data_IF_251464956413
#
_entry.id   IF_251464956413
#
_cell.length_a   1.000
_cell.length_b   1.000
_cell.length_c   1.000
_cell.angle_alpha   90.00
_cell.angle_beta   90.00
_cell.angle_gamma   90.00
#
_symmetry.space_group_name_H-M   'P 1'
#
loop_
_entity.id
_entity.type
_entity.pdbx_description
1 polymer ?
#
# COMPACT_ATOMS: atom_id res chain seq x y z
N UNK A 1 8.91 -9.80 42.60
CA UNK A 1 9.94 -9.55 41.86
C UNK A 1 9.08 -8.55 40.72
N UNK A 2 10.11 -7.84 40.78
CA UNK A 2 9.63 -6.07 40.47
C UNK A 2 9.19 -6.19 39.00
N UNK A 3 8.05 -5.52 38.58
CA UNK A 3 8.02 -5.36 36.97
C UNK A 3 8.62 -4.64 36.12
N UNK A 4 9.90 -3.95 36.39
CA UNK A 4 10.58 -3.47 35.81
C UNK A 4 11.74 -5.09 35.30
N UNK A 5 11.79 -5.62 36.26
CA UNK A 5 12.79 -6.71 36.03
C UNK A 5 12.36 -7.84 34.77
N UNK A 6 10.97 -7.95 35.43
CA UNK A 6 9.96 -9.30 34.68
C UNK A 6 10.29 -8.18 32.51
N UNK A 7 9.99 -6.90 32.56
CA UNK A 7 10.68 -6.09 31.32
C UNK A 7 11.92 -6.19 31.08
N UNK A 8 12.72 -5.87 31.60
CA UNK A 8 14.08 -6.11 31.11
C UNK A 8 14.25 -7.30 31.09
N UNK A 9 14.17 -8.38 31.84
CA UNK A 9 14.39 -10.14 31.24
C UNK A 9 13.50 -10.08 29.75
N UNK A 10 12.56 -9.83 29.85
CA UNK A 10 11.77 -9.82 28.64
C UNK A 10 12.41 -8.98 26.80
N UNK A 11 13.07 -8.15 27.42
CA UNK A 11 13.84 -7.00 26.65
C UNK A 11 15.24 -7.90 26.35
N UNK A 12 16.36 -8.15 26.81
CA UNK A 12 17.47 -8.81 26.84
C UNK A 12 16.77 -10.48 26.35
N UNK A 13 15.74 -10.99 26.36
CA UNK A 13 15.07 -12.05 25.78
C UNK A 13 15.17 -12.09 24.01
N UNK A 14 14.50 -10.88 23.86
CA UNK A 14 14.27 -10.15 22.62
C UNK A 14 15.11 -9.85 21.63
N UNK A 15 16.51 -9.31 22.28
CA UNK A 15 17.65 -8.71 21.62
C UNK A 15 19.02 -9.85 22.00
N UNK A 16 17.75 -11.33 21.45
CA UNK A 16 18.44 -12.71 21.01
C UNK A 16 19.36 -13.72 21.88
N UNK A 17 19.28 -13.00 23.65
CA UNK A 17 20.16 -13.63 24.27
C UNK A 17 19.51 -14.82 24.80
N UNK A 18 20.58 -16.28 25.11
CA UNK A 18 19.65 -17.64 25.47
C UNK A 18 19.49 -16.89 26.86
N UNK A 19 18.50 -18.00 27.32
CA UNK A 19 18.27 -17.84 28.53
C UNK A 19 19.23 -18.17 29.65
N UNK A 20 19.87 -19.25 29.40
CA UNK A 20 21.39 -19.46 30.41
C UNK A 20 22.08 -17.85 30.33
N UNK A 21 22.67 -17.03 29.42
CA UNK A 21 23.47 -15.69 29.62
C UNK A 21 22.26 -14.65 30.26
N UNK A 22 20.92 -14.48 29.73
CA UNK A 22 19.80 -13.63 30.57
C UNK A 22 20.21 -13.95 32.28
N UNK A 23 19.79 -15.29 32.43
CA UNK A 23 19.96 -15.48 33.74
C UNK A 23 21.27 -15.26 34.24
N UNK A 24 22.41 -15.54 33.85
CA UNK A 24 23.90 -14.89 34.65
C UNK A 24 23.64 -13.38 34.56
N UNK A 25 23.23 -12.43 33.64
CA UNK A 25 23.03 -11.22 33.86
C UNK A 25 22.56 -10.82 34.49
N UNK A 26 20.82 -11.22 34.89
CA UNK A 26 19.91 -10.76 35.46
C UNK A 26 20.05 -11.70 36.77
N UNK A 27 21.32 -12.22 37.14
CA UNK A 27 21.50 -13.04 38.46
C UNK A 27 20.23 -13.91 38.42
N UNK A 28 19.22 -13.99 38.01
CA UNK A 28 17.51 -14.91 37.81
C UNK A 28 17.60 -16.33 37.82
N UNK A 29 17.45 -16.97 38.32
CA UNK A 29 17.07 -18.59 38.25
C UNK A 29 16.32 -18.50 36.89
N UNK A 30 17.59 -19.73 36.09
CA UNK A 30 16.88 -19.88 34.71
C UNK A 30 15.19 -20.25 34.35
N UNK A 31 14.90 -21.51 35.53
CA UNK A 31 13.70 -21.41 35.21
C UNK A 31 12.54 -20.52 35.90
N UNK A 32 12.96 -19.80 36.30
CA UNK A 32 12.41 -18.43 36.74
C UNK A 32 12.31 -17.65 35.39
N UNK A 33 13.57 -17.14 34.85
CA UNK A 33 13.72 -16.99 33.48
C UNK A 33 12.92 -17.38 32.39
N UNK A 34 13.04 -18.77 32.07
CA UNK A 34 11.56 -19.37 31.64
C UNK A 34 10.29 -19.42 31.71
N UNK A 35 10.17 -19.18 32.66
CA UNK A 35 8.54 -19.16 33.48
C UNK A 35 8.18 -18.04 33.10
N UNK A 36 9.12 -16.86 33.38
CA UNK A 36 8.82 -15.19 32.94
C UNK A 36 8.11 -15.05 31.41
N UNK A 37 9.63 -15.44 30.67
CA UNK A 37 9.07 -15.64 29.23
C UNK A 37 8.04 -16.31 28.19
N UNK A 38 7.74 -17.32 29.35
CA UNK A 38 6.85 -18.47 28.89
C UNK A 38 5.06 -17.33 29.43
N UNK A 39 5.01 -16.75 30.12
CA UNK A 39 4.03 -16.34 31.05
C UNK A 39 3.83 -14.71 29.96
N UNK A 40 4.94 -14.18 29.52
CA UNK A 40 5.00 -13.06 29.03
C UNK A 40 4.49 -12.91 27.51
N UNK A 41 3.90 -14.00 26.93
CA UNK A 41 3.76 -13.87 25.26
C UNK A 41 4.64 -13.38 24.71
N UNK A 42 5.89 -13.68 25.50
CA UNK A 42 7.07 -13.35 24.13
C UNK A 42 7.30 -13.58 22.54
N UNK A 43 6.61 -14.96 22.88
CA UNK A 43 6.47 -15.34 21.19
C UNK A 43 5.26 -15.71 20.92
N UNK A 44 4.33 -14.30 21.03
CA UNK A 44 2.84 -13.88 20.79
C UNK A 44 3.32 -12.78 19.93
N UNK A 45 2.31 -12.58 19.21
CA UNK A 45 1.62 -10.86 18.47
C UNK A 45 1.67 -10.08 19.55
N UNK A 46 2.06 -9.05 19.37
CA UNK A 46 1.57 -7.80 20.29
C UNK A 46 -0.07 -7.84 19.83
N UNK A 47 -0.46 -7.77 21.36
CA UNK A 47 -1.61 -7.99 21.23
C UNK A 47 -2.15 -6.00 20.89
N UNK A 48 -1.77 -5.18 21.41
CA UNK A 48 -2.23 -4.33 20.95
C UNK A 48 -1.58 -3.18 19.80
N UNK A 49 -0.61 -4.02 18.89
CA UNK A 49 -0.57 -3.80 17.35
C UNK A 49 -1.40 -5.03 17.21
N UNK A 50 -1.49 -5.75 16.68
CA UNK A 50 -2.24 -6.68 16.39
C UNK A 50 -4.12 -6.02 16.29
N UNK A 51 -4.58 -5.20 17.66
CA UNK A 51 -5.88 -4.35 16.98
C UNK A 51 -5.75 -3.41 16.43
N UNK A 52 -4.47 -2.28 16.28
CA UNK A 52 -3.99 -1.50 15.46
C UNK A 52 -4.54 -1.65 13.93
N UNK A 53 -3.42 -2.75 14.01
CA UNK A 53 -3.07 -3.11 12.13
C UNK A 53 -3.34 -4.10 11.54
N UNK A 54 -4.71 -3.98 12.05
CA UNK A 54 -5.47 -5.84 11.70
C UNK A 54 -6.56 -4.85 10.16
N UNK A 55 -6.42 -5.64 9.22
CA UNK A 55 -6.89 -4.90 7.58
C UNK A 55 -8.75 -5.79 7.81
N UNK A 56 -9.60 -4.57 8.36
CA UNK A 56 -10.94 -5.30 8.36
C UNK A 56 -11.11 -6.23 7.15
N UNK A 57 -12.31 -6.83 7.21
CA UNK A 57 -12.96 -8.08 6.54
C UNK A 57 -13.92 -7.20 5.66
N UNK A 58 -14.36 -7.44 4.60
CA UNK A 58 -14.96 -6.58 3.79
C UNK A 58 -16.73 -7.09 4.30
N UNK A 59 -17.17 -5.39 4.52
CA UNK A 59 -18.71 -5.68 4.46
C UNK A 59 -19.67 -5.38 3.60
N UNK A 60 -20.91 -5.85 3.25
CA UNK A 60 -21.78 -5.75 2.21
C UNK A 60 -22.08 -4.26 2.15
N UNK A 61 -22.12 -3.38 0.94
CA UNK A 61 -22.45 -2.24 1.19
C UNK A 61 -23.65 -2.03 0.73
N UNK A 62 -24.83 -1.38 0.99
CA UNK A 62 -26.23 -1.15 0.69
C UNK A 62 -25.87 -0.12 -0.28
N UNK A 63 -25.08 1.17 -0.51
CA UNK A 63 -25.07 2.12 -1.29
C UNK A 63 -25.39 2.18 -2.73
N UNK A 64 -26.33 2.91 -2.84
CA UNK A 64 -26.35 2.61 -4.80
C UNK A 64 -25.60 3.22 -5.70
N UNK A 65 -25.53 2.61 -6.46
CA UNK A 65 -24.34 2.41 -7.59
C UNK A 65 -24.71 4.13 -8.31
N UNK A 66 -24.07 5.20 -7.85
CA UNK A 66 -24.44 6.14 -9.38
C UNK A 66 -23.80 5.96 -10.16
N UNK A 67 -24.46 5.82 -11.27
CA UNK A 67 -23.65 5.40 -12.49
C UNK A 67 -23.34 6.98 -13.13
N UNK A 68 -21.95 6.88 -13.68
CA UNK A 68 -21.32 7.82 -14.44
C UNK A 68 -22.01 8.28 -15.42
N UNK A 69 -22.55 9.79 -15.58
CA UNK A 69 -22.67 9.93 -17.58
C UNK A 69 -21.96 9.86 -18.13
N UNK A 70 -22.69 9.18 -19.51
CA UNK A 70 -21.40 9.16 -20.59
C UNK A 70 -20.99 10.54 -21.13
N UNK A 71 -19.45 10.69 -21.22
CA UNK A 71 -18.58 11.49 -22.08
C UNK A 71 -19.29 12.36 -22.99
N UNK A 72 -19.13 13.60 -23.36
CA UNK A 72 -19.79 13.97 -24.46
C UNK A 72 -18.49 13.84 -25.57
N UNK A 73 -19.26 13.70 -26.93
CA UNK A 73 -18.42 13.07 -28.24
C UNK A 73 -17.78 14.40 -28.58
N UNK A 74 -16.25 14.25 -29.27
CA UNK A 74 -15.70 15.39 -28.89
C UNK A 74 -15.40 15.17 -30.65
N UNK A 75 -14.77 16.38 -31.27
CA UNK A 75 -14.13 16.53 -32.91
C UNK A 75 -12.80 16.99 -32.39
N UNK A 76 -11.78 15.97 -32.28
CA UNK A 76 -10.22 15.97 -32.37
C UNK A 76 -9.30 16.20 -32.99
N UNK A 77 -9.18 15.23 -34.11
CA UNK A 77 -8.52 15.37 -35.19
C UNK A 77 -9.20 15.48 -36.54
N UNK A 78 -10.38 15.94 -36.77
CA UNK A 78 -11.11 16.20 -37.47
C UNK A 78 -12.16 14.57 -38.54
N UNK A 79 -11.11 13.57 -38.21
CA UNK A 79 -11.49 12.52 -39.04
C UNK A 79 -12.34 11.61 -37.78
N UNK A 80 -13.59 11.52 -38.45
CA UNK A 80 -14.92 11.04 -37.31
C UNK A 80 -14.73 9.54 -36.87
N UNK A 81 -13.98 8.34 -37.66
CA UNK A 81 -13.62 6.83 -37.41
C UNK A 81 -12.56 7.38 -35.68
N UNK A 82 -11.35 7.94 -36.42
CA UNK A 82 -10.73 7.86 -35.07
C UNK A 82 -10.77 9.13 -34.01
N UNK A 83 -11.90 9.83 -34.02
CA UNK A 83 -12.33 10.66 -33.19
C UNK A 83 -13.59 10.20 -31.89
N UNK A 84 -14.13 9.19 -33.38
CA UNK A 84 -14.85 7.72 -32.73
C UNK A 84 -13.97 6.90 -31.60
N UNK A 85 -12.78 6.95 -31.88
CA UNK A 85 -12.11 5.43 -31.40
C UNK A 85 -11.60 6.03 -30.00
N UNK A 86 -11.09 7.06 -30.36
CA UNK A 86 -10.87 8.05 -28.29
C UNK A 86 -12.01 8.52 -28.00
N UNK A 87 -12.98 8.78 -28.56
CA UNK A 87 -14.39 8.87 -27.84
C UNK A 87 -14.85 7.45 -26.69
N UNK A 88 -14.65 6.32 -27.64
CA UNK A 88 -14.64 5.04 -26.85
C UNK A 88 -13.56 4.75 -25.96
N UNK A 89 -12.48 4.86 -26.17
CA UNK A 89 -11.68 5.16 -24.96
C UNK A 89 -11.84 5.86 -23.97
N UNK A 90 -12.31 6.83 -23.84
CA UNK A 90 -12.93 8.36 -23.05
C UNK A 90 -14.08 7.51 -22.23
N UNK A 91 -14.61 6.56 -22.88
CA UNK A 91 -15.96 6.22 -22.29
C UNK A 91 -15.51 4.82 -21.56
N UNK A 92 -14.52 4.05 -22.26
CA UNK A 92 -14.09 3.14 -21.60
C UNK A 92 -13.54 3.50 -19.78
N UNK A 93 -12.74 4.67 -19.69
CA UNK A 93 -12.16 5.10 -18.85
C UNK A 93 -13.45 5.70 -17.55
N UNK A 94 -14.53 5.76 -17.63
CA UNK A 94 -15.28 5.86 -16.93
C UNK A 94 -15.60 4.51 -16.07
N UNK A 95 -15.08 3.22 -16.40
CA UNK A 95 -14.74 2.53 -15.74
C UNK A 95 -16.66 1.40 -14.99
N UNK A 96 -17.62 2.02 -15.85
CA UNK A 96 -19.36 1.47 -15.74
C UNK A 96 -19.12 0.46 -16.89
N UNK A 97 -19.57 -0.33 -15.86
CA UNK A 97 -19.81 -2.02 -16.93
C UNK A 97 -20.78 -1.97 -17.72
N UNK A 98 -22.05 -1.18 -17.39
CA UNK A 98 -22.86 -0.93 -19.16
C UNK A 98 -22.09 -0.37 -19.90
N UNK A 99 -21.23 0.65 -19.44
CA UNK A 99 -20.37 1.45 -20.90
C UNK A 99 -19.57 0.72 -21.51
N UNK A 100 -18.61 -0.60 -20.70
CA UNK A 100 -17.54 -0.60 -20.61
C UNK A 100 -18.35 -1.75 -22.19
N UNK A 101 -19.26 -2.81 -21.89
CA UNK A 101 -19.63 -3.87 -22.81
C UNK A 101 -20.07 -3.07 -24.00
N UNK A 102 -21.09 -2.20 -23.79
CA UNK A 102 -21.01 -0.85 -25.02
C UNK A 102 -19.96 -0.85 -25.74
N UNK A 103 -18.81 -0.77 -25.40
CA UNK A 103 -17.51 0.12 -25.83
C UNK A 103 -16.76 -0.91 -26.67
N UNK A 104 -17.00 -2.23 -26.08
CA UNK A 104 -16.52 -3.28 -26.51
C UNK A 104 -16.88 -3.76 -27.99
N UNK A 105 -18.34 -3.64 -27.54
CA UNK A 105 -19.16 -3.62 -29.22
C UNK A 105 -19.05 -2.24 -30.26
N UNK A 106 -18.69 -1.43 -29.53
CA UNK A 106 -18.38 -0.16 -30.51
C UNK A 106 -17.06 -0.31 -31.14
N UNK A 107 -15.76 -0.82 -30.60
CA UNK A 107 -14.95 -1.13 -30.95
C UNK A 107 -14.64 -2.09 -31.93
N UNK A 108 -15.45 -3.52 -31.99
CA UNK A 108 -15.54 -4.58 -32.94
C UNK A 108 -16.45 -3.57 -34.18
N UNK A 109 -17.19 -3.08 -33.92
CA UNK A 109 -17.58 -2.32 -35.31
C UNK A 109 -17.06 -0.84 -36.36
N UNK A 110 -15.73 -0.46 -35.24
CA UNK A 110 -15.21 0.22 -35.91
C UNK A 110 -14.54 -0.41 -37.44
N UNK A 111 -14.17 0.55 -38.53
CA UNK A 111 -13.37 0.14 -39.81
C UNK A 111 -12.30 0.68 -39.57
N UNK A 112 -11.35 1.50 -38.44
CA UNK A 112 -10.34 2.04 -38.52
C UNK A 112 -9.57 0.89 -37.63
N UNK A 113 -8.19 0.49 -37.33
CA UNK A 113 -7.40 -0.50 -36.33
C UNK A 113 -6.95 0.37 -35.33
N UNK A 114 -7.00 0.21 -34.18
CA UNK A 114 -6.32 0.67 -33.20
C UNK A 114 -5.03 1.32 -33.34
N UNK A 115 -4.41 0.91 -34.10
CA UNK A 115 -2.59 1.20 -34.34
C UNK A 115 -2.87 2.23 -35.26
N UNK A 116 -3.84 2.25 -36.36
CA UNK A 116 -3.87 3.55 -37.41
C UNK A 116 -4.56 4.89 -36.70
N UNK A 117 -5.38 4.41 -35.48
CA UNK A 117 -6.06 5.98 -35.00
C UNK A 117 -5.26 6.15 -33.49
N UNK A 118 -4.01 5.41 -33.17
CA UNK A 118 -2.95 5.59 -32.63
C UNK A 118 -1.83 6.65 -33.70
N UNK A 119 -1.34 6.18 -34.41
CA UNK A 119 -1.03 7.03 -35.53
C UNK A 119 -1.01 8.24 -36.14
N UNK A 120 -2.73 8.18 -36.70
CA UNK A 120 -3.10 9.22 -36.93
C UNK A 120 -2.92 10.38 -35.51
N UNK A 121 -3.45 10.13 -34.35
CA UNK A 121 -3.58 10.63 -33.06
C UNK A 121 -2.34 11.22 -32.98
N UNK A 122 -1.13 10.70 -32.80
CA UNK A 122 0.10 11.17 -32.65
C UNK A 122 0.37 12.33 -33.41
N UNK A 123 0.19 11.68 -35.28
CA UNK A 123 0.41 12.91 -36.04
C UNK A 123 -0.05 14.35 -35.12
N UNK A 124 -1.42 14.07 -35.31
CA UNK A 124 -1.97 15.48 -34.88
C UNK A 124 -1.46 15.82 -33.52
N UNK A 125 -1.07 14.97 -32.74
CA UNK A 125 -0.52 16.50 -31.50
C UNK A 125 0.84 16.40 -31.97
N UNK A 126 1.66 15.84 -32.58
CA UNK A 126 3.09 16.76 -33.30
C UNK A 126 2.61 18.05 -34.08
N UNK A 127 1.96 18.02 -34.64
CA UNK A 127 1.12 18.84 -35.68
C UNK A 127 0.78 20.25 -35.17
N UNK A 128 0.12 20.44 -33.33
CA UNK A 128 -0.32 20.61 -32.85
C UNK A 128 0.93 21.48 -31.58
N UNK A 129 1.82 21.10 -31.59
CA UNK A 129 3.07 21.57 -30.88
C UNK A 129 3.70 20.45 -29.52
N UNK A 130 2.90 19.26 -29.59
CA UNK A 130 3.11 18.62 -28.85
C UNK A 130 4.50 17.63 -29.73
N UNK A 131 5.57 18.02 -28.97
CA UNK A 131 6.94 17.17 -29.71
C UNK A 131 7.05 15.74 -29.22
N UNK A 132 8.41 15.50 -29.19
CA UNK A 132 8.66 14.28 -29.18
C UNK A 132 7.91 13.19 -28.20
N UNK A 133 7.26 14.05 -26.62
CA UNK A 133 6.42 13.66 -26.05
C UNK A 133 5.33 12.97 -26.20
N UNK A 134 4.51 13.57 -27.44
CA UNK A 134 3.60 13.04 -27.90
C UNK A 134 3.31 11.51 -28.01
N UNK A 135 4.48 10.96 -28.39
CA UNK A 135 4.40 9.68 -28.24
C UNK A 135 4.60 9.04 -27.05
N UNK A 136 4.64 9.14 -25.93
CA UNK A 136 4.75 8.46 -24.73
C UNK A 136 3.11 9.20 -24.02
N UNK A 137 2.71 10.09 -25.00
CA UNK A 137 1.26 10.06 -24.74
C UNK A 137 0.17 9.12 -25.43
N UNK A 138 0.68 8.67 -26.42
CA UNK A 138 -0.01 7.56 -27.46
C UNK A 138 0.79 6.23 -27.33
N UNK A 139 1.19 6.44 -26.19
CA UNK A 139 1.98 4.52 -26.19
C UNK A 139 1.36 3.37 -26.15
N UNK A 140 -0.32 3.15 -25.49
CA UNK A 140 -0.51 1.95 -25.19
C UNK A 140 -2.53 2.77 -25.89
N UNK A 141 -2.54 3.42 -26.97
CA UNK A 141 -3.73 4.00 -27.79
C UNK A 141 -3.86 2.36 -29.29
N UNK A 142 -2.90 1.82 -29.29
CA UNK A 142 -3.45 0.72 -30.18
C UNK A 142 -3.40 -0.77 -29.44
N UNK A 143 -3.53 -0.67 -28.26
CA UNK A 143 -4.00 -1.80 -27.39
C UNK A 143 -5.38 -1.18 -26.25
N UNK A 144 -6.75 -1.34 -27.13
CA UNK A 144 -8.05 -0.93 -26.24
C UNK A 144 -8.20 -1.94 -25.01
N UNK A 145 -8.11 -3.29 -25.51
CA UNK A 145 -8.00 -4.04 -24.40
C UNK A 145 -7.28 -3.97 -22.84
N UNK A 146 -6.01 -3.27 -22.85
CA UNK A 146 -5.27 -2.98 -21.72
C UNK A 146 -6.20 -1.46 -20.71
N UNK A 147 -7.02 -0.47 -21.56
CA UNK A 147 -7.90 0.12 -20.91
C UNK A 147 -9.03 -0.55 -20.12
N UNK A 148 -9.36 -1.72 -21.03
CA UNK A 148 -10.19 -2.38 -20.56
C UNK A 148 -10.05 -2.95 -19.00
N UNK A 149 -8.72 -3.64 -19.19
CA UNK A 149 -8.57 -4.23 -18.25
C UNK A 149 -8.54 -3.48 -16.74
N UNK A 150 -7.79 -2.30 -16.98
CA UNK A 150 -7.36 -0.91 -16.03
C UNK A 150 -8.58 -0.64 -15.50
N UNK A 151 -9.69 -0.01 -16.68
CA UNK A 151 -10.88 -0.01 -15.88
C UNK A 151 -11.25 -0.57 -15.28
N UNK A 152 -11.64 -2.42 -15.60
CA UNK A 152 -12.39 -3.17 -14.90
C UNK A 152 -11.59 -3.59 -13.36
N UNK A 153 -10.09 -3.63 -13.26
CA UNK A 153 -8.72 -3.35 -12.05
C UNK A 153 -9.20 -2.25 -11.15
N UNK A 154 -9.65 -1.17 -11.66
CA UNK A 154 -9.72 -0.04 -10.98
C UNK A 154 -11.17 -0.18 -9.98
N UNK A 155 -12.43 -0.68 -10.95
CA UNK A 155 -13.88 -0.71 -10.38
C UNK A 155 -13.87 -1.95 -9.57
N UNK A 156 -12.97 -3.00 -9.11
CA UNK A 156 -12.36 -4.21 -8.52
C UNK A 156 -12.07 -3.47 -7.19
N UNK A 157 -10.84 -2.79 -7.45
CA UNK A 157 -10.28 -1.60 -6.15
C UNK A 157 -11.33 -0.84 -5.59
N UNK A 158 -12.16 -0.25 -6.50
CA UNK A 158 -12.91 0.61 -5.53
C UNK A 158 -14.12 -0.06 -4.97
N UNK A 159 -14.87 -0.96 -5.37
CA UNK A 159 -15.36 -1.84 -5.11
C UNK A 159 -14.99 -2.35 -3.58
N UNK A 160 -13.74 -2.76 -3.26
CA UNK A 160 -13.23 -2.83 -2.18
C UNK A 160 -13.27 -1.82 -1.04
N UNK A 161 -12.59 -0.78 -1.68
CA UNK A 161 -12.96 0.23 -0.84
C UNK A 161 -14.29 0.62 0.00
N UNK A 162 -15.26 0.59 -0.81
CA UNK A 162 -16.61 0.75 -0.48
C UNK A 162 -17.01 -0.81 0.76
N UNK A 163 -16.15 -1.94 0.48
CA UNK A 163 -16.67 -2.80 1.17
C UNK A 163 -16.16 -2.69 2.37
N UNK A 164 -14.76 -2.01 2.30
CA UNK A 164 -14.14 -2.02 4.06
C UNK A 164 -14.55 -0.56 4.93
N UNK A 165 -15.05 0.30 4.25
CA UNK A 165 -15.18 1.57 4.55
C UNK A 165 -16.55 2.08 4.44
N UNK A 166 -17.25 1.57 3.55
CA UNK A 166 -18.64 1.82 3.27
C UNK A 166 -18.95 2.77 2.07
N UNK A 167 -18.03 4.02 2.15
CA UNK A 167 -18.00 5.15 1.04
C UNK A 167 -16.89 5.17 0.56
N UNK A 168 -16.74 5.66 -0.91
CA UNK A 168 -15.19 6.09 -0.93
C UNK A 168 -14.52 7.49 -0.38
N UNK A 169 -15.12 8.61 0.20
CA UNK A 169 -15.27 9.39 1.15
C UNK A 169 -14.52 9.41 2.42
N UNK A 170 -15.03 8.06 3.12
CA UNK A 170 -15.03 7.58 4.59
C UNK A 170 -13.41 7.50 4.61
N UNK A 171 -12.85 6.67 4.02
CA UNK A 171 -11.14 6.20 3.61
C UNK A 171 -10.37 7.31 3.96
N UNK A 172 -10.70 8.54 3.67
CA UNK A 172 -10.30 9.52 4.27
C UNK A 172 -10.04 10.03 5.28
N UNK A 173 -11.24 9.53 6.26
CA UNK A 173 -11.10 10.17 7.53
C UNK A 173 -9.71 8.72 8.09
N UNK A 174 -9.03 10.21 9.54
CA UNK A 174 -7.84 9.35 9.95
C UNK A 174 -8.24 7.82 10.82
N UNK A 175 -7.16 6.67 10.71
CA UNK A 175 -7.51 5.61 11.11
C UNK A 175 -6.87 5.90 12.46
N UNK A 176 -7.50 4.64 13.43
CA UNK A 176 -7.37 4.72 14.85
C UNK A 176 -5.38 4.80 14.99
N UNK A 177 -4.90 4.06 14.41
CA UNK A 177 -3.19 4.42 14.27
C UNK A 177 -2.99 5.88 13.79
N UNK A 178 -3.07 6.56 12.79
CA UNK A 178 -3.16 8.00 12.65
C UNK A 178 -3.49 8.94 14.26
N UNK A 179 -4.60 8.58 14.40
CA UNK A 179 -5.64 9.03 15.41
C UNK A 179 -4.32 9.26 16.38
N UNK A 180 -3.98 8.61 16.39
CA UNK A 180 -2.47 8.18 17.66
C UNK A 180 -1.48 9.28 17.58
N UNK A 181 -1.04 9.08 16.01
CA UNK A 181 0.06 10.53 15.70
C UNK A 181 -0.47 11.59 15.64
N UNK A 182 -1.27 11.71 15.08
CA UNK A 182 -2.10 13.26 15.19
C UNK A 182 -1.87 13.76 16.96
N UNK A 183 -2.70 13.36 17.70
CA UNK A 183 -2.83 13.12 19.01
C UNK A 183 -1.54 13.99 20.05
N UNK A 184 -0.03 13.44 18.97
CA UNK A 184 1.26 14.04 19.96
C UNK A 184 1.89 14.75 18.67
N UNK A 185 1.60 14.71 17.40
CA UNK A 185 2.21 15.81 16.76
C UNK A 185 1.38 16.61 15.56
N UNK A 186 0.63 16.48 15.66
CA UNK A 186 -0.57 17.87 15.12
C UNK A 186 -1.59 17.15 13.87
N UNK A 187 -1.72 17.94 13.28
CA UNK A 187 -2.40 17.52 12.29
C UNK A 187 -1.75 16.83 11.05
N UNK A 188 -1.56 15.88 10.22
CA UNK A 188 -1.29 15.32 9.39
C UNK A 188 -0.51 16.06 8.34
N UNK A 189 -1.28 17.06 7.48
CA UNK A 189 -0.82 18.09 7.03
C UNK A 189 0.31 18.88 7.78
N UNK A 190 -0.31 19.66 8.43
CA UNK A 190 0.94 20.70 9.61
C UNK A 190 2.39 19.80 9.81
N UNK A 191 2.22 18.79 10.02
CA UNK A 191 3.65 17.75 10.28
C UNK A 191 4.81 17.78 9.31
N UNK A 192 4.00 17.63 8.03
CA UNK A 192 5.14 17.69 6.79
C UNK A 192 5.27 18.99 6.67
N UNK A 193 4.61 19.84 6.38
CA UNK A 193 4.51 21.45 6.24
C UNK A 193 5.64 22.00 7.12
N UNK A 194 5.35 21.81 7.86
CA UNK A 194 6.54 22.87 9.44
C UNK A 194 7.92 21.99 9.34
N UNK A 195 7.86 20.57 9.20
CA UNK A 195 9.35 20.13 9.06
C UNK A 195 10.27 19.87 7.51
N UNK A 196 9.81 20.09 6.53
CA UNK A 196 9.44 20.85 5.39
C UNK A 196 11.21 22.02 5.56
N UNK A 197 10.79 22.96 6.40
CA UNK A 197 10.98 23.94 6.68
C UNK A 197 12.41 23.77 8.29
N UNK A 198 12.53 22.71 9.40
CA UNK A 198 12.98 22.36 10.15
C UNK A 198 14.02 21.11 9.89
N UNK A 199 13.90 20.68 9.07
CA UNK A 199 14.84 19.88 8.48
C UNK A 199 15.15 18.16 8.96
N UNK A 200 16.42 17.59 8.74
CA UNK A 200 15.72 15.66 8.94
C UNK A 200 15.16 14.81 9.87
N UNK A 201 14.09 15.50 10.75
CA UNK A 201 13.87 14.17 11.44
C UNK A 201 13.46 12.93 11.18
N UNK A 202 13.74 12.11 11.63
CA UNK A 202 13.33 10.39 11.74
C UNK A 202 11.92 10.82 12.33
N UNK A 203 10.47 10.12 11.47
CA UNK A 203 9.42 10.21 11.88
C UNK A 203 9.20 8.60 12.16
N UNK A 204 9.12 7.81 13.34
CA UNK A 204 9.19 6.55 13.50
C UNK A 204 8.36 6.38 14.38
N UNK A 205 7.61 7.08 15.12
CA UNK A 205 6.75 7.40 15.90
C UNK A 205 6.60 5.92 17.10
N UNK A 206 7.62 5.66 16.98
CA UNK A 206 7.69 4.31 18.44
C UNK A 206 7.43 5.31 19.58
N UNK A 207 7.23 6.39 20.10
CA UNK A 207 6.52 6.81 20.78
C UNK A 207 5.31 6.72 21.40
N UNK A 208 4.57 6.56 20.02
CA UNK A 208 2.77 6.30 20.07
C UNK A 208 2.43 5.20 18.93
N UNK A 209 2.84 4.24 18.37
CA UNK A 209 2.45 3.45 18.33
C UNK A 209 3.27 2.47 18.92
N UNK A 210 2.74 1.30 18.96
CA UNK A 210 2.88 -0.17 19.48
C UNK A 210 3.99 -0.26 18.93
N UNK A 211 5.80 -1.18 19.56
CA UNK A 211 6.60 -2.13 19.04
C UNK A 211 5.70 -3.17 18.28
N UNK A 212 6.41 -3.82 17.22
CA UNK A 212 5.79 -5.21 16.82
C UNK A 212 7.27 -6.06 17.41
N UNK A 213 6.30 -7.20 18.15
CA UNK A 213 7.16 -8.13 18.52
C UNK A 213 7.67 -9.12 17.93
N UNK A 214 6.63 -9.92 16.81
CA UNK A 214 7.35 -10.79 16.14
C UNK A 214 7.46 -10.01 14.99
N UNK A 215 8.06 -11.14 13.79
CA UNK A 215 8.23 -10.58 12.51
C UNK A 215 6.69 -10.51 12.25
N UNK A 216 5.95 -11.86 12.14
CA UNK A 216 4.69 -11.72 11.86
C UNK A 216 3.56 -10.21 12.00
N UNK A 217 4.32 -9.20 13.19
CA UNK A 217 3.86 -8.21 14.19
C UNK A 217 4.39 -7.29 12.77
N UNK A 218 5.76 -7.30 12.33
CA UNK A 218 6.04 -6.29 10.73
C UNK A 218 5.87 -6.59 10.34
N UNK A 219 5.38 -7.47 9.30
CA UNK A 219 4.55 -8.00 8.02
C UNK A 219 3.29 -7.04 7.95
N UNK A 220 2.55 -7.02 9.49
CA UNK A 220 1.13 -7.17 9.38
C UNK A 220 1.32 -5.64 9.37
N UNK A 221 1.93 -5.07 9.98
CA UNK A 221 1.74 -3.24 9.94
C UNK A 221 2.14 -2.91 8.22
N UNK A 222 3.34 -3.36 7.92
CA UNK A 222 3.70 -3.04 6.62
C UNK A 222 2.77 -3.16 5.65
N UNK A 223 1.97 -4.09 5.28
CA UNK A 223 0.61 -4.79 4.82
C UNK A 223 -0.09 -3.36 5.12
N UNK A 224 -0.34 -3.78 6.17
CA UNK A 224 -1.56 -2.44 6.77
C UNK A 224 -1.52 -1.13 5.90
N UNK A 225 -0.71 -0.66 6.02
CA UNK A 225 0.12 0.77 5.49
C UNK A 225 -0.36 0.40 3.67
N UNK A 226 0.48 0.01 3.41
CA UNK A 226 0.17 -0.77 1.74
C UNK A 226 -1.08 -0.60 1.68
N UNK A 227 -2.26 -1.77 2.19
CA UNK A 227 -3.41 -1.83 2.35
C UNK A 227 -4.48 -0.62 2.03
N UNK A 228 -4.11 0.62 3.12
CA UNK A 228 -4.45 1.44 3.25
C UNK A 228 -4.09 2.77 2.28
N UNK A 229 -3.13 2.88 2.16
CA UNK A 229 -2.23 3.81 0.66
C UNK A 229 -3.22 3.21 -0.69
N UNK A 230 -3.30 2.03 -1.31
CA UNK A 230 -3.81 1.18 -2.30
C UNK A 230 -5.28 1.76 -2.05
N UNK A 231 -5.85 2.03 -0.90
CA UNK A 231 -7.44 1.55 -0.48
C UNK A 231 -7.86 3.30 -0.71
N UNK A 232 -6.98 4.39 -0.14
CA UNK A 232 -6.86 5.59 -0.64
C UNK A 232 -6.72 5.95 -2.26
N UNK A 233 -5.98 5.42 -2.75
CA UNK A 233 -5.64 5.89 -4.46
C UNK A 233 -6.62 5.29 -5.11
N UNK A 234 -7.04 4.71 -4.80
CA UNK A 234 -8.19 3.41 -5.34
C UNK A 234 -9.54 4.76 -5.33
N UNK A 235 -9.98 5.63 -3.88
CA UNK A 235 -10.98 6.11 -3.91
C UNK A 235 -10.50 7.47 -4.91
N UNK A 236 -9.18 8.14 -4.36
CA UNK A 236 -9.23 9.12 -4.91
C UNK A 236 -9.06 9.44 -6.46
N UNK A 237 -9.30 7.92 -6.65
CA UNK A 237 -8.90 8.15 -8.00
C UNK A 237 -10.77 7.80 -8.78
N UNK A 238 -11.24 7.28 -8.04
CA UNK A 238 -12.85 7.80 -8.04
C UNK A 238 -13.70 8.97 -7.93
N UNK A 239 -13.68 9.58 -7.03
CA UNK A 239 -13.33 11.18 -6.39
C UNK A 239 -13.70 12.06 -7.55
N UNK A 240 -11.84 12.09 -7.68
CA UNK A 240 -11.37 13.40 -8.68
C UNK A 240 -10.21 12.00 -9.68
N UNK A 241 -11.01 12.01 -10.99
CA UNK A 241 -10.23 11.29 -12.44
C UNK A 241 -9.55 12.00 -12.87
N UNK A 242 -9.56 13.15 -12.67
CA UNK A 242 -8.77 14.45 -13.40
C UNK A 242 -6.98 14.21 -12.93
N UNK A 243 -7.29 13.78 -11.23
CA UNK A 243 -6.30 14.04 -10.17
C UNK A 243 -5.48 12.92 -9.98
N UNK A 244 -4.12 13.13 -10.44
CA UNK A 244 -3.48 12.21 -9.96
C UNK A 244 -2.92 12.23 -8.54
N UNK A 245 -3.35 11.23 -7.81
CA UNK A 245 -2.91 10.82 -6.36
C UNK A 245 -1.83 11.29 -5.69
N UNK A 246 -1.53 11.48 -4.99
CA UNK A 246 0.12 12.01 -4.65
C UNK A 246 0.17 10.11 -3.82
N UNK A 247 0.98 9.55 -4.04
CA UNK A 247 1.40 8.30 -3.38
C UNK A 247 2.26 8.27 -2.42
N UNK A 248 2.85 9.29 -1.63
CA UNK A 248 3.86 9.37 -0.90
C UNK A 248 3.14 9.15 0.64
N UNK A 249 3.70 7.98 1.11
CA UNK A 249 3.32 7.33 2.55
C UNK A 249 4.51 8.59 3.54
N UNK A 250 4.01 8.99 4.08
CA UNK A 250 4.42 10.04 5.21
C UNK A 250 5.08 8.65 6.48
N UNK A 251 4.75 7.43 6.24
CA UNK A 251 5.20 6.31 6.78
C UNK A 251 6.61 6.14 6.49
N UNK A 252 7.18 6.70 5.83
CA UNK A 252 8.71 6.32 4.80
C UNK A 252 9.54 6.17 5.47
N UNK A 253 9.69 6.74 7.21
CA UNK A 253 10.69 6.47 8.19
C UNK A 253 10.39 5.41 8.97
N UNK A 254 9.13 5.60 9.55
CA UNK A 254 8.02 3.98 9.90
C UNK A 254 8.65 3.00 9.06
N UNK A 255 7.79 2.61 7.83
CA UNK A 255 8.21 1.60 6.94
C UNK A 255 9.84 1.48 7.31
N UNK A 256 11.10 2.32 7.10
CA UNK A 256 12.41 1.66 6.56
C UNK A 256 12.21 1.21 8.07
N UNK A 257 11.62 1.89 9.34
CA UNK A 257 12.35 1.78 10.48
C UNK A 257 11.77 -0.51 10.92
N UNK A 258 10.56 -0.35 10.37
CA UNK A 258 10.19 -1.41 10.30
C UNK A 258 10.79 -2.39 9.47
N UNK A 259 11.39 -2.48 8.06
CA UNK A 259 12.41 -3.16 7.75
C UNK A 259 13.62 -3.52 8.21
N UNK A 260 13.99 -2.42 9.19
CA UNK A 260 15.04 -2.87 9.82
C UNK A 260 15.02 -3.74 11.29
N UNK A 261 13.58 -4.00 11.35
CA UNK A 261 12.86 -4.55 12.46
C UNK A 261 13.30 -6.54 12.15
N UNK A 262 13.09 -6.28 10.48
CA UNK A 262 13.09 -7.80 9.98
C UNK A 262 14.39 -8.29 10.10
N UNK A 263 15.08 -7.60 10.46
CA UNK A 263 17.09 -7.97 10.34
C UNK A 263 17.29 -7.90 12.69
N UNK A 264 16.22 -7.55 13.08
CA UNK A 264 17.23 -7.28 14.27
C UNK A 264 15.57 -8.63 15.12
N UNK A 265 14.60 -8.66 15.10
CA UNK A 265 13.65 -9.48 15.40
C UNK A 265 14.07 -10.68 15.55
N UNK A 266 14.24 -11.89 16.02
CA UNK A 266 14.55 -13.33 15.62
C UNK A 266 12.94 -13.51 15.29
N UNK A 267 13.04 -14.53 14.30
CA UNK A 267 11.94 -15.69 14.20
C UNK A 267 11.49 -16.33 15.39
N UNK A 268 10.24 -16.27 15.79
CA UNK A 268 9.71 -16.93 16.59
C UNK A 268 9.18 -18.32 16.59
N UNK A 269 9.38 -18.79 15.04
CA UNK A 269 9.75 -20.18 14.57
C UNK A 269 10.42 -20.34 13.16
N UNK A 270 10.68 -21.42 12.81
CA UNK A 270 10.86 -21.65 11.28
C UNK A 270 9.45 -21.40 10.56
N UNK A 271 8.33 -21.65 11.07
CA UNK A 271 7.15 -21.25 9.83
C UNK A 271 7.09 -19.94 9.66
N UNK A 272 7.30 -18.92 10.67
CA UNK A 272 7.06 -17.68 10.73
C UNK A 272 8.22 -16.79 9.91
N UNK A 273 9.70 -17.78 9.99
CA UNK A 273 10.80 -17.00 9.27
C UNK A 273 10.53 -17.11 7.57
N UNK A 274 9.63 -18.50 7.03
CA UNK A 274 9.27 -18.75 6.08
C UNK A 274 8.43 -18.38 5.27
N UNK A 275 7.43 -18.05 5.99
CA UNK A 275 6.03 -17.37 5.34
C UNK A 275 6.70 -15.84 5.23
N UNK A 276 7.50 -14.79 6.22
CA UNK A 276 7.96 -13.95 5.98
C UNK A 276 8.79 -13.39 4.45
N UNK A 277 9.47 -14.82 4.71
CA UNK A 277 10.57 -15.07 3.52
C UNK A 277 10.07 -14.82 2.12
N UNK A 278 8.92 -16.06 2.30
CA UNK A 278 8.26 -15.92 0.86
C UNK A 278 7.74 -14.40 0.88
N UNK A 279 6.68 -13.78 1.67
CA UNK A 279 6.15 -12.23 1.69
C UNK A 279 7.46 -11.53 1.05
N UNK A 280 8.43 -11.27 1.36
CA UNK A 280 9.47 -10.18 1.21
C UNK A 280 9.77 -10.69 -0.07
N UNK A 281 10.03 -11.98 -0.44
CA UNK A 281 10.55 -12.21 -1.79
C UNK A 281 9.77 -11.52 -3.28
N UNK A 282 8.29 -11.86 -3.03
CA UNK A 282 6.91 -11.77 -3.55
C UNK A 282 6.42 -9.91 -3.87
N UNK A 283 6.86 -9.52 -2.64
CA UNK A 283 6.88 -7.74 -2.60
C UNK A 283 7.64 -7.14 -3.36
N UNK A 284 7.14 -6.65 -4.72
CA UNK A 284 7.52 -5.71 -5.40
C UNK A 284 8.51 -4.68 -5.34
N UNK A 285 8.10 -3.85 -4.19
CA UNK A 285 8.75 -3.11 -3.58
C UNK A 285 10.11 -3.41 -2.60
N UNK A 286 10.23 -4.15 -2.66
CA UNK A 286 11.96 -4.82 -2.12
C UNK A 286 12.55 -5.76 -3.47
N UNK A 287 11.81 -5.60 -4.88
CA UNK A 287 12.11 -6.06 -5.39
C UNK A 287 12.89 -4.78 -6.60
N UNK A 288 12.78 -3.60 -6.51
CA UNK A 288 12.83 -2.82 -7.79
C UNK A 288 14.19 -1.92 -7.13
N UNK A 289 14.56 -1.73 -5.77
CA UNK A 289 15.35 -0.77 -5.63
C UNK A 289 16.64 -1.08 -4.57
N UNK A 290 17.18 -2.31 -4.86
CA UNK A 290 17.84 -2.80 -3.94
C UNK A 290 18.16 -2.64 -2.72
N UNK A 291 16.70 -2.71 -2.12
CA UNK A 291 16.24 -2.15 -0.91
C UNK A 291 16.08 -3.54 -0.04
N UNK A 292 16.44 -4.95 -1.05
CA UNK A 292 16.31 -5.82 0.07
C UNK A 292 18.06 -6.25 0.70
N UNK A 293 18.32 -5.94 1.80
CA UNK A 293 18.95 -5.79 2.98
C UNK A 293 19.56 -7.17 2.94
N UNK A 294 20.36 -7.78 3.05
CA UNK A 294 21.45 -8.84 3.26
C UNK A 294 20.83 -9.56 4.61
N UNK A 295 21.03 -8.59 6.01
CA UNK A 295 20.81 -8.97 7.29
C UNK A 295 19.23 -9.27 7.29
N UNK A 296 18.30 -8.88 6.48
CA UNK A 296 16.98 -9.80 6.70
C UNK A 296 17.51 -11.09 6.09
N UNK A 297 18.06 -11.24 5.12
CA UNK A 297 18.10 -13.04 4.88
C UNK A 297 18.78 -13.46 6.08
N UNK A 298 20.07 -13.14 6.28
CA UNK A 298 20.54 -13.84 7.28
C UNK A 298 19.80 -14.46 8.58
N UNK A 299 19.12 -13.38 8.84
CA UNK A 299 18.13 -13.62 10.19
C UNK A 299 17.03 -14.70 9.70
N UNK A 300 16.46 -14.49 8.79
CA UNK A 300 15.37 -15.31 8.05
C UNK A 300 16.04 -16.91 7.87
N UNK A 301 16.81 -17.18 7.29
CA UNK A 301 18.23 -18.10 7.11
C UNK A 301 18.89 -18.73 8.62
N UNK A 302 18.57 -17.33 9.65
CA UNK A 302 19.32 -17.98 10.82
C UNK A 302 20.50 -18.13 10.96
N UNK A 303 20.93 -17.58 9.86
CA UNK A 303 23.09 -17.07 9.90
C UNK A 303 22.62 -15.59 10.95
N UNK A 304 23.71 -15.83 11.79
CA UNK A 304 23.70 -14.52 12.71
C UNK A 304 25.29 -14.47 12.97
#
# INVERSE_FOLDING_TARGET
MNKEMKENIIRLKRSGMGYKAISRETEININTVKSICRRSGLFCDNPEHRALFTIPEPKYSTELATIKPLPPQQVITGHKQTDAYLWVLEVIKTGEPAHIAAAETALSRLMITPKEAQERYTRYLQQNGAGWTSVFSTMWLDNPQHFISKARLQREKAARVRGAFGSHEAVFEPVPAECLIESRYGSYREIYCDYMQEGDGEFIYTDVLPAPYTLSDVVREYQYWDWLSQMRVAAHRELYPEDNPWENSHLWHRENWLEKQLENIRPVSRGEALDVLKWYLESENFADMGRRQDGVYLNLIGSH
#
